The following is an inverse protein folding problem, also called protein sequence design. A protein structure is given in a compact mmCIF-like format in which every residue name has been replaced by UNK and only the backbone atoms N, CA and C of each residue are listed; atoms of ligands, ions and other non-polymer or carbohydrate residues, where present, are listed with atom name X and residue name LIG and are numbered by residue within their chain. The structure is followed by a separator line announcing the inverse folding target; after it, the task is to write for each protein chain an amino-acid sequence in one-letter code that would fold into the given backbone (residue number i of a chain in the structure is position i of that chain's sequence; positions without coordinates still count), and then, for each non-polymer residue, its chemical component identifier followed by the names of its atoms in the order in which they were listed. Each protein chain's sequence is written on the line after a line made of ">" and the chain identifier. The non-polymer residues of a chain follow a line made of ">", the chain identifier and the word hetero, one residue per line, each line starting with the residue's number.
data_IF_669839667036
#
_entry.id   IF_669839667036
#
_cell.length_a   1.000
_cell.length_b   1.000
_cell.length_c   1.000
_cell.angle_alpha   90.00
_cell.angle_beta   90.00
_cell.angle_gamma   90.00
#
_symmetry.space_group_name_H-M   'P 1'
#
loop_
_entity.id
_entity.type
_entity.pdbx_description
1 polymer ?
#
# COMPACT_ATOMS: atom_id res chain seq x y z
N UNK A 1 16.96 -0.41 75.53
CA UNK A 1 16.30 0.62 74.24
C UNK A 1 17.05 0.27 72.80
N UNK A 2 17.18 -1.19 72.16
CA UNK A 2 18.45 -1.43 71.48
C UNK A 2 17.74 -2.85 70.31
N UNK A 3 16.40 -2.94 70.00
CA UNK A 3 16.37 -4.27 69.60
C UNK A 3 15.35 -3.81 67.84
N UNK A 4 15.16 -2.88 67.23
CA UNK A 4 14.32 -3.10 66.28
C UNK A 4 15.21 -2.69 64.84
N UNK A 5 16.55 -2.42 65.54
CA UNK A 5 17.44 -1.89 64.00
C UNK A 5 17.78 -3.15 63.22
N UNK A 6 17.69 -4.25 63.88
CA UNK A 6 18.36 -5.30 62.82
C UNK A 6 18.02 -5.98 61.78
N UNK A 7 15.77 -5.71 61.77
CA UNK A 7 15.44 -6.31 60.19
C UNK A 7 14.92 -5.30 59.24
N UNK A 8 15.17 -3.84 59.41
CA UNK A 8 15.44 -2.70 58.46
C UNK A 8 16.36 -3.14 57.31
N UNK A 9 17.47 -3.84 57.35
CA UNK A 9 18.40 -3.95 56.65
C UNK A 9 18.12 -4.98 55.76
N UNK A 10 17.02 -5.99 55.80
CA UNK A 10 16.77 -7.30 54.98
C UNK A 10 15.96 -7.21 54.09
N UNK A 11 14.59 -5.83 54.59
CA UNK A 11 13.88 -5.91 53.57
C UNK A 11 13.99 -5.09 52.11
N UNK A 12 15.08 -4.27 52.48
CA UNK A 12 16.06 -3.41 50.97
C UNK A 12 16.09 -3.68 49.79
N UNK A 13 17.00 -5.21 49.99
CA UNK A 13 17.40 -5.91 49.23
C UNK A 13 16.61 -7.13 47.88
N UNK A 14 15.51 -6.82 48.51
CA UNK A 14 14.31 -7.61 47.65
C UNK A 14 13.67 -6.59 46.51
N UNK A 15 14.05 -5.81 46.43
CA UNK A 15 12.90 -4.71 45.66
C UNK A 15 13.92 -4.05 44.34
N UNK A 16 15.08 -4.95 44.16
CA UNK A 16 15.87 -4.69 43.14
C UNK A 16 16.25 -5.17 42.08
N UNK A 17 15.84 -6.49 42.37
CA UNK A 17 15.62 -7.74 41.29
C UNK A 17 14.37 -7.64 40.37
N UNK A 18 13.30 -6.77 40.52
CA UNK A 18 12.21 -6.95 39.69
C UNK A 18 11.84 -6.47 38.50
N UNK A 19 12.83 -5.37 37.89
CA UNK A 19 12.68 -4.62 36.92
C UNK A 19 13.91 -4.77 35.75
N UNK A 20 13.91 -6.13 34.86
CA UNK A 20 14.23 -6.61 33.77
C UNK A 20 13.73 -7.20 32.92
N UNK A 21 12.04 -7.62 32.89
CA UNK A 21 11.62 -8.03 31.60
C UNK A 21 10.49 -6.74 31.56
N UNK A 22 10.85 -6.10 31.08
CA UNK A 22 9.87 -5.29 29.88
C UNK A 22 10.39 -5.65 28.87
N UNK A 23 9.02 -6.59 28.53
CA UNK A 23 8.42 -7.47 27.68
C UNK A 23 9.23 -6.67 26.43
N UNK A 24 9.84 -7.28 24.99
CA UNK A 24 9.79 -6.99 23.56
C UNK A 24 8.53 -6.99 23.65
N UNK A 25 7.77 -6.24 23.78
CA UNK A 25 6.25 -5.53 22.84
C UNK A 25 6.53 -6.51 21.42
N UNK A 26 6.00 -7.72 21.20
CA UNK A 26 5.16 -8.00 20.10
C UNK A 26 5.31 -6.50 18.92
N UNK A 27 5.82 -6.05 18.33
CA UNK A 27 5.44 -4.96 17.67
C UNK A 27 4.89 -5.48 16.73
N UNK A 28 3.29 -5.68 16.18
CA UNK A 28 2.48 -6.28 15.59
C UNK A 28 2.99 -6.16 14.02
N UNK A 29 2.76 -7.25 14.11
CA UNK A 29 2.32 -8.21 12.06
C UNK A 29 1.33 -7.36 11.15
N UNK A 30 1.32 -6.16 11.58
CA UNK A 30 -0.13 -5.21 11.21
C UNK A 30 0.68 -4.54 9.66
N UNK A 31 1.93 -4.67 9.54
CA UNK A 31 2.83 -4.02 8.34
C UNK A 31 2.73 -5.12 7.13
N UNK A 32 2.97 -6.09 7.79
CA UNK A 32 3.30 -7.60 6.78
C UNK A 32 1.97 -7.33 5.29
N UNK A 33 0.80 -7.62 6.42
CA UNK A 33 -0.16 -7.64 5.77
C UNK A 33 -0.27 -6.35 4.92
N UNK A 34 0.24 -5.13 4.51
CA UNK A 34 -0.16 -3.75 4.37
C UNK A 34 0.88 -4.29 3.54
N UNK A 35 1.69 -4.26 3.37
CA UNK A 35 3.21 -4.48 1.80
C UNK A 35 2.80 -5.93 0.96
N UNK A 36 2.31 -6.29 1.25
CA UNK A 36 1.70 -7.77 0.54
C UNK A 36 1.21 -7.42 -0.84
N UNK A 37 0.65 -6.09 -0.92
CA UNK A 37 -0.50 -5.84 -1.94
C UNK A 37 0.29 -4.30 -2.65
N UNK A 38 1.29 -4.38 -1.91
CA UNK A 38 2.22 -3.14 -2.86
C UNK A 38 2.47 -3.61 -4.03
N UNK A 39 1.94 -3.03 -5.43
CA UNK A 39 2.76 -3.80 -6.77
C UNK A 39 3.50 -2.24 -7.04
N UNK A 40 4.73 -2.48 -7.80
CA UNK A 40 5.77 -1.87 -7.94
C UNK A 40 6.47 -2.09 -9.14
N UNK A 41 6.89 -1.08 -10.01
CA UNK A 41 7.57 -1.10 -10.82
C UNK A 41 8.96 0.05 -11.59
N UNK A 42 10.24 -0.36 -11.47
CA UNK A 42 11.00 0.56 -12.19
C UNK A 42 11.10 0.73 -13.26
N UNK A 43 11.05 2.20 -13.24
CA UNK A 43 11.26 3.19 -14.83
C UNK A 43 12.23 3.89 -15.03
N UNK A 44 13.47 3.23 -15.93
CA UNK A 44 14.44 3.90 -16.37
C UNK A 44 14.68 4.87 -17.48
N UNK A 45 15.09 5.87 -17.20
CA UNK A 45 14.85 6.95 -18.59
C UNK A 45 14.16 7.08 -19.31
N UNK A 46 12.89 7.57 -18.48
CA UNK A 46 11.68 8.13 -18.57
C UNK A 46 11.46 9.37 -17.48
N UNK A 47 11.40 10.59 -18.45
CA UNK A 47 10.83 11.43 -17.81
C UNK A 47 9.58 11.56 -17.05
N UNK A 48 9.96 11.73 -15.72
CA UNK A 48 8.42 12.04 -14.80
C UNK A 48 6.84 12.46 -15.55
N UNK A 49 7.34 13.40 -15.99
CA UNK A 49 6.00 14.13 -17.39
C UNK A 49 5.58 12.70 -18.05
N UNK A 50 6.39 11.77 -19.18
CA UNK A 50 5.70 10.64 -19.37
C UNK A 50 5.30 9.54 -18.45
N UNK A 51 6.03 9.39 -17.42
CA UNK A 51 5.28 8.64 -16.67
C UNK A 51 4.09 8.75 -15.74
N UNK A 52 3.80 10.20 -15.68
CA UNK A 52 2.81 10.54 -15.30
C UNK A 52 1.42 10.55 -16.15
N UNK A 53 1.80 10.94 -17.10
CA UNK A 53 0.75 10.94 -18.36
C UNK A 53 0.34 9.30 -19.03
N UNK A 54 1.55 8.30 -18.87
CA UNK A 54 1.47 7.19 -19.22
C UNK A 54 0.29 6.48 -18.20
N UNK A 55 0.31 6.57 -16.83
CA UNK A 55 -0.28 6.24 -15.78
C UNK A 55 -2.11 6.40 -16.07
N UNK A 56 -2.10 8.08 -16.41
CA UNK A 56 -3.08 8.54 -16.86
C UNK A 56 -4.18 7.50 -17.91
N UNK A 57 -3.16 7.38 -18.92
CA UNK A 57 -3.41 6.98 -20.60
C UNK A 57 -4.21 5.38 -20.27
N UNK A 58 -3.29 4.43 -19.05
CA UNK A 58 -3.40 3.07 -19.57
C UNK A 58 -4.70 3.09 -18.52
N UNK A 59 -4.87 3.71 -17.24
CA UNK A 59 -5.60 3.18 -16.61
C UNK A 59 -7.08 4.08 -16.71
N UNK A 60 -7.38 4.98 -17.68
CA UNK A 60 -8.33 5.86 -18.43
C UNK A 60 -8.70 4.54 -19.61
N UNK A 61 -7.63 4.62 -20.45
CA UNK A 61 -8.02 2.93 -21.57
C UNK A 61 -8.22 2.22 -20.78
N UNK A 62 -7.55 1.45 -19.59
CA UNK A 62 -8.55 0.31 -19.33
C UNK A 62 -10.38 0.31 -18.38
N UNK A 63 -10.46 1.63 -18.22
CA UNK A 63 -12.03 1.73 -18.23
C UNK A 63 -12.22 2.99 -16.38
N UNK A 64 -11.03 3.03 -15.95
CA UNK A 64 -11.05 3.83 -14.78
C UNK A 64 -11.42 5.09 -14.89
N UNK A 65 -11.82 5.67 -13.53
CA UNK A 65 -12.36 6.83 -13.83
C UNK A 65 -11.21 7.76 -12.73
N UNK A 66 -10.61 8.60 -13.05
CA UNK A 66 -9.47 9.76 -12.76
C UNK A 66 -10.53 10.73 -11.33
N UNK A 67 -10.18 10.20 -9.83
CA UNK A 67 -10.38 10.79 -8.79
C UNK A 67 -9.66 12.20 -8.72
N UNK A 68 -10.77 13.48 -8.53
CA UNK A 68 -10.03 14.99 -7.94
C UNK A 68 -8.99 14.59 -6.99
N UNK A 69 -8.58 15.81 -7.15
CA UNK A 69 -6.92 16.04 -6.75
C UNK A 69 -6.34 14.76 -6.83
N UNK A 70 -6.15 14.26 -8.05
CA UNK A 70 -5.24 13.23 -8.15
C UNK A 70 -3.99 14.40 -9.25
N UNK A 71 -2.86 13.60 -9.02
CA UNK A 71 -1.58 14.44 -9.90
C UNK A 71 -1.17 14.81 -8.62
N UNK A 72 -1.66 15.23 -7.90
CA UNK A 72 -1.02 16.04 -7.07
C UNK A 72 0.19 15.31 -5.88
N UNK A 73 1.81 16.08 -6.05
CA UNK A 73 2.27 15.05 -5.63
C UNK A 73 3.26 13.91 -6.15
N UNK A 74 2.65 13.81 -7.98
CA UNK A 74 2.99 13.28 -8.20
C UNK A 74 1.78 11.47 -7.98
N UNK A 75 1.29 11.68 -7.12
CA UNK A 75 -0.38 10.86 -6.65
C UNK A 75 -1.62 10.65 -7.36
N UNK A 76 -2.15 9.63 -7.74
CA UNK A 76 -2.80 9.62 -8.90
C UNK A 76 -4.33 8.27 -7.81
N UNK A 77 -5.01 8.95 -7.87
CA UNK A 77 -6.17 7.58 -7.35
C UNK A 77 -7.45 7.80 -8.51
N UNK A 78 -7.65 6.10 -9.09
CA UNK A 78 -8.63 6.13 -9.72
C UNK A 78 -9.51 5.08 -9.40
N UNK A 79 -11.12 5.17 -9.47
CA UNK A 79 -12.03 4.20 -9.32
C UNK A 79 -12.32 3.72 -10.60
N UNK A 80 -12.91 2.41 -10.07
CA UNK A 80 -13.77 1.71 -11.66
C UNK A 80 -14.92 0.69 -10.75
N UNK A 81 -16.01 0.85 -11.53
CA UNK A 81 -17.18 0.57 -10.97
C UNK A 81 -16.86 -1.19 -11.73
N UNK A 82 -17.71 -1.76 -10.84
CA UNK A 82 -17.74 -3.43 -11.90
C UNK A 82 -18.63 -3.26 -13.40
N UNK A 83 -18.57 -3.99 -14.16
CA UNK A 83 -19.94 -3.97 -15.46
C UNK A 83 -19.10 -5.28 -16.13
N UNK A 84 -19.84 -5.24 -16.98
CA UNK A 84 -19.91 -7.42 -17.75
C UNK A 84 -18.40 -6.91 -18.24
N UNK A 85 -17.96 -5.72 -19.13
CA UNK A 85 -16.23 -5.32 -19.53
C UNK A 85 -15.43 -5.67 -17.98
N UNK A 86 -15.77 -5.55 -17.33
CA UNK A 86 -14.78 -5.82 -15.79
C UNK A 86 -14.96 -6.62 -15.54
N UNK A 87 -15.93 -7.37 -15.78
CA UNK A 87 -15.97 -9.34 -15.08
C UNK A 87 -15.08 -10.14 -15.99
N UNK A 88 -14.89 -9.63 -17.29
CA UNK A 88 -13.89 -10.27 -18.61
C UNK A 88 -12.81 -10.32 -18.45
N UNK A 89 -12.11 -8.67 -17.53
CA UNK A 89 -10.79 -8.42 -17.43
C UNK A 89 -10.59 -8.43 -16.14
N UNK A 90 -10.90 -8.82 -15.19
CA UNK A 90 -10.56 -9.17 -13.62
C UNK A 90 -11.12 -10.16 -13.38
N UNK A 91 -12.63 -10.58 -13.59
CA UNK A 91 -13.29 -12.15 -13.15
C UNK A 91 -14.12 -11.87 -12.74
N UNK A 92 -14.91 -13.09 -12.60
CA UNK A 92 -16.98 -13.12 -12.13
C UNK A 92 -16.58 -12.23 -11.04
N UNK A 93 -15.94 -11.90 -9.62
CA UNK A 93 -15.96 -11.07 -8.76
C UNK A 93 -16.50 -9.20 -8.91
N UNK A 94 -15.68 -9.00 -9.88
CA UNK A 94 -15.98 -7.78 -10.71
C UNK A 94 -17.41 -7.51 -10.99
N UNK A 95 -18.53 -7.75 -10.57
CA UNK A 95 -19.51 -7.24 -10.64
C UNK A 95 -20.47 -6.13 -10.30
N UNK A 96 -21.60 -5.81 -10.85
CA UNK A 96 -22.04 -4.59 -10.37
C UNK A 96 -22.14 -4.31 -8.57
N UNK A 97 -21.76 -3.16 -8.43
CA UNK A 97 -21.65 -2.74 -7.13
C UNK A 97 -20.38 -3.00 -6.58
N UNK A 98 -19.46 -3.71 -7.02
CA UNK A 98 -18.26 -4.06 -6.65
C UNK A 98 -17.36 -2.64 -7.29
N UNK A 99 -16.66 -1.95 -6.36
CA UNK A 99 -15.75 -0.77 -6.75
C UNK A 99 -14.13 -1.14 -6.48
N UNK A 100 -13.78 -0.64 -7.39
CA UNK A 100 -11.91 -1.00 -7.44
C UNK A 100 -11.28 0.18 -7.69
N UNK A 101 -10.86 0.97 -6.37
CA UNK A 101 -10.01 1.99 -5.87
C UNK A 101 -8.41 1.27 -6.16
N UNK A 102 -7.97 2.23 -6.84
CA UNK A 102 -6.49 2.13 -7.24
C UNK A 102 -5.59 3.78 -6.69
N UNK A 103 -4.53 3.33 -6.53
CA UNK A 103 -3.97 4.16 -5.86
C UNK A 103 -2.14 4.17 -6.67
N UNK A 104 -2.06 5.07 -7.11
CA UNK A 104 -1.05 4.81 -7.84
C UNK A 104 0.51 6.49 -7.34
N UNK A 105 1.38 5.91 -7.10
CA UNK A 105 2.44 6.98 -6.71
C UNK A 105 3.50 6.68 -7.39
N UNK A 106 4.43 7.94 -8.07
CA UNK A 106 5.81 7.76 -8.68
C UNK A 106 6.67 8.67 -7.54
N UNK A 107 7.56 7.58 -7.69
CA UNK A 107 8.79 8.24 -6.48
C UNK A 107 10.03 8.11 -7.16
N UNK A 108 10.59 9.28 -7.25
CA UNK A 108 12.07 9.05 -7.50
C UNK A 108 12.98 8.62 -6.83
N UNK A 109 13.86 7.29 -7.36
CA UNK A 109 14.60 6.83 -6.36
C UNK A 109 15.94 6.64 -6.40
N UNK A 110 16.51 7.52 -7.67
CA UNK A 110 17.80 7.41 -8.23
C UNK A 110 17.92 8.77 -9.34
N UNK A 111 18.69 9.86 -9.41
CA UNK A 111 18.70 10.31 -10.62
C UNK A 111 17.58 9.76 -11.84
N UNK A 112 16.82 10.40 -12.23
CA UNK A 112 16.25 9.54 -13.89
C UNK A 112 15.58 8.22 -14.04
N UNK A 113 15.48 7.89 -12.50
CA UNK A 113 15.03 6.56 -12.29
C UNK A 113 13.65 6.61 -11.43
N UNK A 114 12.65 5.82 -11.86
CA UNK A 114 11.16 6.09 -10.96
C UNK A 114 10.50 5.06 -10.58
N UNK A 115 10.10 5.00 -9.15
CA UNK A 115 9.01 3.77 -9.02
C UNK A 115 7.80 3.75 -9.22
N UNK A 116 7.31 3.30 -9.84
CA UNK A 116 5.61 3.96 -10.10
C UNK A 116 4.96 2.00 -8.64
N UNK A 117 4.38 2.79 -7.60
CA UNK A 117 3.82 1.90 -6.75
C UNK A 117 2.78 2.13 -6.74
N UNK A 118 1.75 1.16 -6.60
CA UNK A 118 0.54 0.76 -6.36
C UNK A 118 -0.45 0.14 -5.37
N UNK A 119 -1.47 0.91 -4.84
CA UNK A 119 -2.28 0.07 -3.32
C UNK A 119 -3.68 0.21 -4.04
N UNK A 120 -4.01 -1.36 -4.07
CA UNK A 120 -5.51 -1.36 -4.48
C UNK A 120 -6.09 -1.94 -2.98
N UNK A 121 -7.83 -1.19 -3.43
CA UNK A 121 -8.76 -1.51 -2.39
C UNK A 121 -10.07 -1.66 -3.07
N UNK A 122 -10.86 -2.95 -2.61
CA UNK A 122 -11.95 -3.15 -3.27
C UNK A 122 -12.93 -3.08 -2.34
N UNK A 123 -14.26 -2.40 -2.82
CA UNK A 123 -15.07 -2.19 -1.78
C UNK A 123 -16.10 -3.34 -2.69
N UNK A 124 -16.87 -4.04 -1.65
CA UNK A 124 -18.20 -4.56 -1.77
C UNK A 124 -18.99 -4.43 -1.23
N UNK A 125 -19.99 -3.79 -1.39
CA UNK A 125 -21.27 -3.25 -0.51
C UNK A 125 -20.15 -2.09 0.32
N UNK A 126 -20.34 -2.29 1.68
CA UNK A 126 -19.63 -1.27 2.68
C UNK A 126 -18.52 -1.80 2.89
N UNK A 127 -17.85 -2.97 2.68
CA UNK A 127 -16.35 -3.87 3.50
C UNK A 127 -15.37 -3.00 2.15
N UNK A 128 -14.37 -2.99 3.01
CA UNK A 128 -13.26 -2.97 1.85
C UNK A 128 -13.09 -3.82 2.47
N UNK A 129 -11.77 -4.86 1.22
CA UNK A 129 -11.51 -6.12 1.03
C UNK A 129 -10.27 -5.99 -0.14
N UNK A 130 -9.00 -6.31 0.35
CA UNK A 130 -7.68 -6.62 -0.41
C UNK A 130 -8.00 -7.94 -0.70
N UNK A 131 -8.18 -7.92 -3.12
CA UNK A 131 -8.03 -9.12 -3.32
C UNK A 131 -7.09 -9.12 -4.29
N UNK A 132 -6.11 -10.82 -4.29
CA UNK A 132 -5.19 -11.17 -5.17
C UNK A 132 -5.59 -10.89 -6.65
N UNK A 133 -6.51 -10.85 -7.11
CA UNK A 133 -7.24 -11.07 -8.01
C UNK A 133 -7.13 -9.81 -8.97
N UNK A 134 -7.37 -8.54 -8.01
CA UNK A 134 -7.51 -7.48 -8.62
C UNK A 134 -5.84 -7.39 -8.83
N UNK A 135 -5.19 -7.69 -8.09
CA UNK A 135 -3.67 -7.62 -7.91
C UNK A 135 -2.86 -7.83 -9.47
N UNK A 136 -3.29 -8.85 -9.87
CA UNK A 136 -2.89 -9.44 -11.01
C UNK A 136 -3.08 -8.44 -12.29
N UNK A 137 -4.69 -7.71 -12.53
CA UNK A 137 -4.81 -6.78 -13.29
C UNK A 137 -3.71 -5.74 -13.17
N UNK A 138 -3.97 -5.27 -12.14
CA UNK A 138 -3.45 -3.90 -11.70
C UNK A 138 -1.48 -3.51 -11.90
N UNK A 139 -1.11 -5.34 -12.00
CA UNK A 139 0.39 -5.32 -11.99
C UNK A 139 0.46 -5.73 -13.81
N UNK A 140 -0.55 -5.80 -14.43
CA UNK A 140 -0.47 -5.74 -16.19
C UNK A 140 -0.64 -4.34 -16.49
N UNK A 141 -1.11 -3.29 -15.88
CA UNK A 141 -1.36 -2.28 -16.31
C UNK A 141 -0.32 -1.09 -15.72
N UNK A 142 0.49 -1.67 -14.46
CA UNK A 142 1.77 -1.49 -14.39
C UNK A 142 2.48 -1.83 -15.69
N UNK A 143 2.41 -2.48 -15.80
CA UNK A 143 3.58 -2.84 -17.10
C UNK A 143 3.41 -2.41 -18.40
N UNK A 144 2.00 -1.44 -18.91
CA UNK A 144 1.32 -1.62 -19.73
C UNK A 144 2.30 0.21 -19.57
N UNK A 145 2.16 0.94 -18.43
CA UNK A 145 2.94 2.20 -18.13
C UNK A 145 4.24 2.20 -18.09
N UNK A 146 4.91 1.19 -17.77
CA UNK A 146 6.14 0.91 -18.38
C UNK A 146 6.55 1.21 -19.72
N UNK A 147 6.18 0.47 -20.55
CA UNK A 147 5.90 0.69 -21.86
C UNK A 147 6.09 1.68 -22.73
N UNK A 148 4.50 2.10 -22.58
CA UNK A 148 3.95 3.59 -22.97
C UNK A 148 4.85 4.45 -22.34
N UNK A 149 5.62 4.20 -21.16
CA UNK A 149 6.58 5.61 -20.81
C UNK A 149 7.75 5.58 -21.62
N UNK A 150 8.11 4.63 -21.39
CA UNK A 150 9.31 4.59 -22.74
C UNK A 150 9.19 5.21 -23.83
N UNK A 151 7.99 4.98 -24.44
CA UNK A 151 7.92 5.54 -25.75
C UNK A 151 7.38 7.00 -26.19
N UNK A 152 7.08 7.89 -25.09
CA UNK A 152 6.71 9.20 -25.11
C UNK A 152 7.79 9.39 -24.83
#
# INVERSE_FOLDING_TARGET
>A
MFKYWKNLSRIVLFLASGVLFSGCGAVGDSDKTRSDFLLSRKIEFAPRYNIERAIITVFQGDGFEILPGSGTSGTFRFVREGDALGRERFGEWFGPGVFLRVKVAVTEVEFGTHRVSSALEIRREDQFVTTQEGSRRVKVLLGRVKKLAGLL
#
